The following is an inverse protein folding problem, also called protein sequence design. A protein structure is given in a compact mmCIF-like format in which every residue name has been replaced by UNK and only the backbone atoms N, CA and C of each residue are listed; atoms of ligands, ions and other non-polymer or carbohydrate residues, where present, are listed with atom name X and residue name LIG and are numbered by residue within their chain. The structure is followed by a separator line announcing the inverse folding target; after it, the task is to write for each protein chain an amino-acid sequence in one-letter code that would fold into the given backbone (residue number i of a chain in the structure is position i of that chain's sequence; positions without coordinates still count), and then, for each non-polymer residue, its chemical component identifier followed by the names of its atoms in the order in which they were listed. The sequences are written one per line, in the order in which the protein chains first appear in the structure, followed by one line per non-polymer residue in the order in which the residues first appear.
data_IF_649544737049
#
_entry.id   IF_649544737049
#
_cell.length_a   1.000
_cell.length_b   1.000
_cell.length_c   1.000
_cell.angle_alpha   90.00
_cell.angle_beta   90.00
_cell.angle_gamma   90.00
#
_symmetry.space_group_name_H-M   'P 1'
#
loop_
_entity.id
_entity.type
_entity.pdbx_description
1 polymer ?
#
# COMPACT_ATOMS: atom_id res chain seq x y z
N UNK A 1 -10.16 -9.21 -22.24
CA UNK A 1 -9.78 -9.87 -21.52
C UNK A 1 -8.54 -9.91 -20.75
N UNK A 2 -7.59 -9.38 -20.13
CA UNK A 2 -6.64 -9.36 -19.35
C UNK A 2 -6.28 -9.42 -17.75
N UNK A 3 -5.31 -10.08 -17.62
CA UNK A 3 -4.98 -10.04 -16.22
C UNK A 3 -4.47 -8.74 -15.88
N UNK A 4 -4.02 -8.51 -14.25
CA UNK A 4 -3.64 -7.17 -14.00
C UNK A 4 -2.01 -6.98 -14.46
N UNK A 5 -1.61 -7.73 -14.55
CA UNK A 5 -0.38 -7.44 -14.83
C UNK A 5 0.07 -7.26 -16.17
N UNK A 6 -1.17 -7.71 -17.10
CA UNK A 6 -1.37 -7.29 -18.43
C UNK A 6 -2.08 -5.70 -18.62
N UNK A 7 -2.91 -5.59 -17.89
CA UNK A 7 -3.53 -4.37 -17.57
C UNK A 7 -2.34 -3.40 -17.27
N UNK A 8 -1.35 -3.61 -16.37
CA UNK A 8 -0.41 -2.93 -16.06
C UNK A 8 0.27 -2.13 -16.79
N UNK A 9 0.43 -3.22 -17.56
CA UNK A 9 1.92 -3.34 -18.48
C UNK A 9 1.59 -2.45 -19.88
N UNK A 10 0.41 -2.42 -20.19
CA UNK A 10 -0.34 -2.08 -21.05
C UNK A 10 -0.45 0.01 -20.96
N UNK A 11 -0.67 -0.06 -19.60
CA UNK A 11 -0.78 1.07 -19.50
C UNK A 11 0.48 2.17 -18.90
N UNK A 12 1.40 1.20 -18.26
CA UNK A 12 2.78 1.74 -18.05
C UNK A 12 3.67 1.99 -19.21
N UNK A 13 3.24 1.19 -20.71
CA UNK A 13 3.93 1.33 -21.99
C UNK A 13 3.09 2.48 -22.63
N UNK A 14 2.10 2.26 -22.56
CA UNK A 14 1.16 4.07 -22.93
C UNK A 14 1.73 5.33 -22.36
N UNK A 15 2.29 5.06 -21.17
CA UNK A 15 2.12 6.52 -20.25
C UNK A 15 4.10 6.65 -20.49
N UNK A 16 4.45 6.90 -21.66
CA UNK A 16 6.21 7.81 -21.46
C UNK A 16 5.57 9.25 -20.87
N UNK A 17 6.06 9.37 -19.60
CA UNK A 17 6.18 10.51 -18.98
C UNK A 17 7.49 11.01 -19.79
N UNK A 18 7.55 12.32 -20.18
CA UNK A 18 8.55 13.34 -20.24
C UNK A 18 8.87 13.80 -18.59
N UNK A 19 10.08 13.05 -18.09
CA UNK A 19 10.46 13.14 -17.08
C UNK A 19 11.27 14.45 -16.62
N UNK A 20 10.90 15.16 -16.24
CA UNK A 20 11.34 16.66 -15.72
C UNK A 20 12.63 15.96 -14.67
N UNK A 21 14.22 16.81 -15.13
CA UNK A 21 15.34 16.11 -14.50
C UNK A 21 15.12 16.95 -12.90
N UNK A 22 14.58 17.76 -12.74
CA UNK A 22 14.05 18.47 -11.48
C UNK A 22 13.20 17.93 -10.45
N UNK A 23 12.66 17.14 -11.27
CA UNK A 23 12.30 15.74 -10.12
C UNK A 23 13.27 14.30 -10.40
N UNK A 24 14.21 14.17 -10.60
CA UNK A 24 15.00 12.98 -10.20
C UNK A 24 15.28 12.91 -8.63
N UNK A 25 15.30 13.65 -8.06
CA UNK A 25 15.28 13.24 -6.65
C UNK A 25 14.00 12.65 -5.47
N UNK A 26 12.84 12.98 -6.65
CA UNK A 26 11.88 12.39 -6.18
C UNK A 26 11.31 10.94 -6.87
N UNK A 27 10.77 10.08 -5.85
CA UNK A 27 10.50 8.84 -5.91
C UNK A 27 9.50 8.34 -6.75
N UNK A 28 8.45 8.96 -6.57
CA UNK A 28 7.09 9.04 -7.36
C UNK A 28 6.63 10.23 -8.26
N UNK A 29 6.65 9.79 -9.61
CA UNK A 29 6.57 11.05 -10.37
C UNK A 29 5.08 10.48 -11.39
N UNK A 30 4.57 9.67 -10.95
CA UNK A 30 3.40 9.54 -11.56
C UNK A 30 3.43 8.11 -11.79
N UNK A 31 1.78 7.82 -12.32
CA UNK A 31 1.78 5.71 -12.09
C UNK A 31 0.53 5.50 -11.31
N UNK A 32 0.94 4.03 -11.14
CA UNK A 32 -0.33 3.76 -10.60
C UNK A 32 0.03 3.67 -8.73
N UNK A 33 -0.58 3.78 -8.06
CA UNK A 33 -0.73 3.38 -6.62
C UNK A 33 -2.00 2.11 -6.25
N UNK A 34 -1.52 1.31 -5.21
CA UNK A 34 -2.61 0.21 -5.05
C UNK A 34 -1.97 -0.88 -4.24
N UNK A 35 -2.64 -2.06 -4.65
CA UNK A 35 -1.83 -3.35 -3.88
C UNK A 35 -2.46 -4.19 -5.22
N UNK A 36 -1.72 -5.44 -4.75
CA UNK A 36 -2.09 -6.75 -5.29
C UNK A 36 -2.30 -7.51 -3.97
N UNK A 37 -3.48 -8.41 -4.03
CA UNK A 37 -3.58 -9.49 -2.88
C UNK A 37 -2.93 -10.76 -3.12
N UNK A 38 -2.78 -11.52 -2.35
CA UNK A 38 -1.98 -13.18 -2.00
C UNK A 38 -2.78 -13.95 -3.32
N UNK A 39 -4.26 -12.89 -3.83
CA UNK A 39 -4.36 -14.34 -4.55
C UNK A 39 -4.05 -14.26 -6.28
N UNK A 40 -3.54 -12.86 -5.99
CA UNK A 40 -3.04 -12.94 -7.76
C UNK A 40 -1.86 -14.06 -8.09
N UNK A 41 -1.03 -14.63 -6.94
CA UNK A 41 -0.27 -15.57 -7.21
C UNK A 41 -0.35 -17.07 -8.29
N UNK A 42 -1.86 -16.81 -8.48
CA UNK A 42 -2.73 -17.77 -9.23
C UNK A 42 -2.42 -17.07 -10.62
N UNK A 43 -1.67 -15.82 -10.76
CA UNK A 43 -1.18 -15.57 -12.20
C UNK A 43 0.08 -15.99 -12.31
N UNK A 44 1.14 -16.84 -11.66
CA UNK A 44 2.40 -17.22 -11.94
C UNK A 44 2.30 -18.63 -11.39
N UNK A 45 1.97 -18.87 -10.29
CA UNK A 45 2.03 -20.27 -9.04
C UNK A 45 1.56 -21.45 -9.42
N UNK A 46 0.15 -21.51 -10.00
CA UNK A 46 -1.01 -21.76 -10.48
C UNK A 46 -2.50 -21.36 -9.34
N UNK A 47 -3.48 -22.58 -9.73
CA UNK A 47 -4.74 -21.87 -8.90
C UNK A 47 -4.93 -21.95 -7.77
N UNK A 48 -6.04 -21.11 -6.64
CA UNK A 48 -5.73 -20.67 -5.81
C UNK A 48 -6.27 -21.27 -4.97
N UNK A 49 -6.17 -22.24 -3.80
CA UNK A 49 -7.08 -22.96 -3.05
C UNK A 49 -7.85 -21.97 -2.12
N UNK A 50 -8.14 -21.52 -2.52
CA UNK A 50 -8.92 -20.30 -1.26
C UNK A 50 -9.07 -19.02 -2.19
N UNK A 51 -10.56 -17.96 -1.64
CA UNK A 51 -10.65 -17.21 -2.66
C UNK A 51 -10.77 -16.33 -1.37
N UNK A 52 -10.29 -15.02 -1.60
CA UNK A 52 -10.45 -13.58 -1.09
C UNK A 52 -11.82 -12.62 -1.04
N UNK A 53 -12.40 -12.82 -0.05
CA UNK A 53 -13.84 -11.72 -0.41
C UNK A 53 -13.12 -10.06 -0.67
N UNK A 54 -12.46 -10.04 -0.83
CA UNK A 54 -11.35 -8.61 -1.25
C UNK A 54 -11.17 -8.93 -2.49
N UNK A 55 -11.31 -7.70 -3.37
CA UNK A 55 -10.77 -7.51 -5.20
C UNK A 55 -8.90 -7.97 -4.63
N UNK A 56 -8.79 -9.03 -5.97
CA UNK A 56 -7.42 -9.00 -5.70
C UNK A 56 -6.63 -8.37 -5.84
N UNK A 57 -6.91 -6.96 -6.93
CA UNK A 57 -6.00 -6.05 -7.12
C UNK A 57 -7.04 -4.94 -7.28
N UNK A 58 -6.26 -3.79 -6.17
CA UNK A 58 -6.72 -2.41 -6.63
C UNK A 58 -5.64 -1.35 -7.12
N UNK A 59 -6.26 -0.25 -7.98
CA UNK A 59 -5.35 0.47 -8.18
C UNK A 59 -5.63 1.61 -8.70
N UNK A 60 -5.45 2.92 -7.88
CA UNK A 60 -5.79 4.34 -8.49
C UNK A 60 -3.96 4.92 -9.11
N UNK A 61 -4.55 5.45 -10.56
CA UNK A 61 -3.98 6.61 -10.92
C UNK A 61 -4.14 8.37 -10.28
N UNK A 62 -3.25 8.72 -9.32
CA UNK A 62 -3.27 9.94 -9.34
C UNK A 62 -2.82 11.12 -9.96
N UNK A 63 -4.01 11.91 -10.58
CA UNK A 63 -4.23 13.06 -11.34
C UNK A 63 -2.88 14.78 -10.51
N UNK A 64 -2.83 14.67 -8.99
CA UNK A 64 -2.04 15.57 -8.63
C UNK A 64 -1.66 14.78 -6.70
N UNK A 65 -0.28 15.12 -6.37
CA UNK A 65 -0.39 14.51 -5.27
C UNK A 65 0.92 15.21 -4.32
N UNK A 66 1.35 15.27 -2.91
CA UNK A 66 2.66 15.92 -2.40
C UNK A 66 3.29 14.64 -2.39
N UNK A 67 4.66 15.15 -2.59
CA UNK A 67 5.71 14.57 -2.32
C UNK A 67 6.65 15.21 -1.03
N UNK A 68 6.69 14.69 0.33
CA UNK A 68 7.70 15.09 1.52
C UNK A 68 8.76 14.23 1.73
N UNK A 69 9.93 15.52 1.32
CA UNK A 69 11.19 14.91 1.85
C UNK A 69 11.15 15.29 3.28
N UNK A 70 11.48 14.03 3.95
CA UNK A 70 11.76 14.33 5.21
C UNK A 70 13.04 14.86 5.61
N UNK A 71 14.02 14.59 4.57
CA UNK A 71 15.12 14.71 5.04
C UNK A 71 15.63 16.49 4.77
N UNK A 72 15.20 16.87 3.70
CA UNK A 72 15.57 18.35 3.64
C UNK A 72 14.27 19.41 4.24
N UNK A 73 13.09 18.51 4.79
CA UNK A 73 11.86 19.05 4.98
C UNK A 73 11.05 19.88 3.60
N UNK A 74 11.11 19.82 2.98
CA UNK A 74 10.31 20.00 2.05
C UNK A 74 9.30 19.68 1.02
N UNK A 75 8.32 20.30 0.79
CA UNK A 75 7.03 19.73 0.34
C UNK A 75 6.87 19.60 -1.30
N UNK A 76 6.63 18.77 -2.45
CA UNK A 76 6.65 19.46 -3.63
C UNK A 76 5.20 18.90 -4.00
N UNK A 77 4.79 19.62 -4.69
CA UNK A 77 3.64 19.40 -5.17
C UNK A 77 3.22 19.26 -6.84
N UNK A 78 2.65 18.30 -6.62
CA UNK A 78 2.93 17.36 -8.68
C UNK A 78 1.69 17.39 -9.06
N UNK A 79 1.48 17.73 -10.10
CA UNK A 79 0.42 17.25 -11.09
C UNK A 79 0.71 16.71 -12.39
N UNK A 80 -0.12 15.63 -12.96
CA UNK A 80 0.27 15.45 -14.39
C UNK A 80 -0.27 16.56 -15.34
N UNK A 81 0.30 16.79 -16.11
CA UNK A 81 0.37 17.44 -17.32
C UNK A 81 0.12 16.27 -18.50
N UNK A 82 -1.45 16.20 -18.36
CA UNK A 82 -1.79 15.45 -19.53
C UNK A 82 -3.25 15.36 -19.55
N UNK A 83 -3.07 15.99 -20.60
CA UNK A 83 -5.12 17.14 -21.06
C UNK A 83 -5.85 16.12 -21.24
N UNK A 84 -5.65 14.44 -21.91
CA UNK A 84 -5.84 13.90 -22.07
C UNK A 84 -6.69 13.03 -20.59
N UNK A 85 -6.41 12.60 -19.71
CA UNK A 85 -6.57 12.50 -18.14
C UNK A 85 -8.00 13.41 -17.76
N UNK A 86 -8.74 12.61 -17.50
CA UNK A 86 -9.89 13.45 -16.67
C UNK A 86 -9.56 14.08 -15.54
N UNK A 87 -9.77 15.17 -14.83
CA UNK A 87 -9.28 15.96 -13.82
C UNK A 87 -7.79 16.46 -13.46
N UNK A 88 -6.89 16.29 -14.58
CA UNK A 88 -5.58 17.01 -14.88
C UNK A 88 -5.79 18.41 -14.49
N UNK A 89 -6.45 19.38 -15.65
CA UNK A 89 -6.62 20.74 -15.14
C UNK A 89 -7.08 21.39 -13.58
N UNK A 90 -8.16 20.03 -12.81
CA UNK A 90 -8.48 20.36 -11.44
C UNK A 90 -7.57 20.16 -11.16
N UNK A 91 -6.71 19.47 -11.27
CA UNK A 91 -5.60 18.95 -10.30
C UNK A 91 -4.10 20.08 -10.19
N UNK A 92 -4.47 20.86 -11.37
CA UNK A 92 -3.56 21.88 -10.73
C UNK A 92 -4.08 23.32 -10.30
N UNK A 93 -5.13 23.32 -10.49
CA UNK A 93 -5.75 24.42 -9.06
C UNK A 93 -5.98 24.21 -7.90
N UNK A 94 -6.30 22.70 -7.92
CA UNK A 94 -6.62 21.91 -6.30
C UNK A 94 -5.39 22.38 -5.77
N UNK A 95 -3.71 22.03 -6.35
CA UNK A 95 -2.37 22.16 -5.67
C UNK A 95 -1.95 23.78 -5.30
N UNK A 96 -2.39 24.81 -6.18
CA UNK A 96 -2.34 26.37 -6.24
C UNK A 96 -3.24 26.20 -4.53
N UNK A 97 -4.18 25.64 -4.38
CA UNK A 97 -5.49 26.09 -3.64
C UNK A 97 -4.57 25.66 -2.00
N UNK A 98 -3.81 24.44 -2.33
CA UNK A 98 -3.43 23.59 -1.14
C UNK A 98 -1.75 24.73 -0.86
N UNK A 99 -1.53 25.13 -1.33
CA UNK A 99 -0.02 25.60 -1.62
C UNK A 99 -0.30 26.80 -0.76
N UNK A 100 -1.47 27.90 -0.82
CA UNK A 100 -1.99 28.82 -0.48
C UNK A 100 -2.38 28.66 1.06
N UNK A 101 -2.93 26.84 1.31
CA UNK A 101 -3.59 26.67 2.75
C UNK A 101 -2.51 26.51 3.46
N UNK A 102 -1.39 25.75 2.87
CA UNK A 102 -0.02 25.24 4.21
C UNK A 102 0.60 26.76 4.06
N UNK A 103 0.85 27.67 3.91
CA UNK A 103 1.62 28.84 3.84
C UNK A 103 1.04 29.35 5.14
N UNK A 104 -0.53 29.46 5.05
CA UNK A 104 -1.40 30.39 5.91
C UNK A 104 -2.00 29.43 7.24
N UNK A 105 -1.42 28.18 7.25
CA UNK A 105 -2.01 27.45 8.66
C UNK A 105 -0.56 26.72 8.56
N UNK A 106 0.40 27.44 10.08
CA UNK A 106 0.89 26.53 10.99
C UNK A 106 -0.19 24.85 11.24
N UNK A 107 0.76 24.10 11.45
CA UNK A 107 0.15 22.87 11.61
C UNK A 107 -0.42 22.73 13.16
N UNK A 108 -1.34 22.63 13.16
CA UNK A 108 -2.09 22.32 14.51
C UNK A 108 -1.57 20.31 14.85
N UNK A 109 -0.72 20.65 15.59
CA UNK A 109 -0.52 19.12 16.31
C UNK A 109 -1.20 18.74 17.03
N UNK A 110 -3.04 18.53 16.75
CA UNK A 110 -3.77 17.94 17.49
C UNK A 110 -3.61 16.89 17.60
N UNK A 111 -2.93 15.95 18.59
CA UNK A 111 -3.21 14.64 18.69
C UNK A 111 -4.71 14.21 18.74
N UNK A 112 -5.10 13.30 17.43
CA UNK A 112 -6.33 12.39 17.80
C UNK A 112 -6.27 11.83 19.28
N UNK A 113 -7.42 12.13 19.15
CA UNK A 113 -7.92 10.91 20.98
C UNK A 113 -7.79 9.81 20.66
N UNK A 114 -7.34 9.05 21.56
CA UNK A 114 -7.00 7.44 21.94
C UNK A 114 -8.02 7.28 21.19
N UNK A 115 -7.89 5.89 20.34
CA UNK A 115 -8.67 5.33 19.71
C UNK A 115 -9.18 3.56 20.85
N UNK A 116 -10.23 4.05 20.48
CA UNK A 116 -10.59 2.77 21.57
C UNK A 116 -11.65 1.75 20.49
N UNK A 117 -10.37 0.74 20.08
CA UNK A 117 -11.38 -0.42 19.43
C UNK A 117 -12.35 -1.47 19.98
N UNK A 118 -13.56 -1.89 19.46
CA UNK A 118 -13.93 -3.00 20.69
C UNK A 118 -12.61 -4.11 20.33
N UNK A 119 -12.60 -4.96 21.40
CA UNK A 119 -12.07 -6.51 20.84
C UNK A 119 -12.66 -7.76 20.51
N UNK A 120 -14.43 -7.72 20.57
CA UNK A 120 -14.51 -8.57 20.06
C UNK A 120 -14.50 -9.16 18.71
N UNK A 121 -13.85 -10.45 18.39
CA UNK A 121 -13.77 -10.86 17.16
C UNK A 121 -13.08 -12.18 17.58
N UNK A 122 -12.84 -12.69 16.05
CA UNK A 122 -12.40 -14.19 15.99
C UNK A 122 -11.15 -13.93 15.48
N UNK A 123 -10.20 -15.03 15.38
CA UNK A 123 -9.31 -15.62 15.12
C UNK A 123 -9.97 -16.47 13.93
N UNK A 124 -9.61 -16.50 12.40
CA UNK A 124 -10.34 -17.59 11.25
C UNK A 124 -9.34 -19.39 11.68
N UNK A 125 -7.93 -19.08 12.61
CA UNK A 125 -7.84 -20.53 13.00
C UNK A 125 -7.98 -20.88 14.66
N UNK A 126 -8.68 -21.29 14.91
CA UNK A 126 -8.73 -21.45 16.60
C UNK A 126 -7.31 -22.35 16.72
N UNK A 127 -7.01 -21.96 18.54
CA UNK A 127 -5.85 -22.48 18.67
C UNK A 127 -4.84 -23.46 18.31
N UNK A 128 -5.94 -24.67 18.72
CA UNK A 128 -5.51 -26.35 17.93
C UNK A 128 -5.16 -26.05 16.58
N UNK A 129 -5.86 -25.46 15.96
CA UNK A 129 -5.81 -25.90 14.37
C UNK A 129 -4.21 -24.81 13.96
N UNK A 130 -4.06 -23.76 14.95
CA UNK A 130 -2.78 -23.19 14.57
C UNK A 130 -1.87 -23.68 15.12
N UNK A 131 -1.36 -24.44 16.28
CA UNK A 131 -0.92 -25.32 16.55
C UNK A 131 -0.44 -26.31 15.70
N UNK A 132 -1.32 -26.89 14.74
CA UNK A 132 -1.28 -28.27 14.00
C UNK A 132 -0.76 -27.93 13.16
N UNK A 133 -1.07 -26.04 12.63
CA UNK A 133 -0.42 -25.84 11.82
C UNK A 133 1.24 -25.90 11.68
N UNK A 134 1.38 -24.78 12.74
CA UNK A 134 2.90 -24.95 13.03
C UNK A 134 3.93 -26.09 13.39
N UNK A 135 2.95 -27.38 13.88
CA UNK A 135 3.96 -28.63 14.06
C UNK A 135 4.16 -29.66 12.49
N UNK A 136 3.32 -29.33 11.51
CA UNK A 136 3.34 -29.63 10.27
C UNK A 136 4.23 -28.63 9.40
N UNK A 137 4.46 -27.41 9.63
CA UNK A 137 5.84 -26.63 9.01
C UNK A 137 6.72 -27.16 9.96
N UNK A 138 7.04 -27.38 11.23
CA UNK A 138 8.06 -27.86 11.32
C UNK A 138 8.77 -29.28 11.42
N UNK A 139 7.69 -30.25 10.71
CA UNK A 139 8.29 -31.14 10.30
C UNK A 139 8.55 -30.86 8.44
N UNK A 140 7.88 -30.23 7.48
CA UNK A 140 8.14 -30.12 6.34
C UNK A 140 9.76 -29.72 6.26
N UNK A 141 9.89 -28.53 7.77
CA UNK A 141 11.31 -28.02 7.63
C UNK A 141 12.69 -28.97 8.25
N UNK A 142 11.75 -30.08 8.59
CA UNK A 142 13.05 -31.26 9.09
C UNK A 142 12.99 -32.00 7.99
N UNK A 143 12.19 -32.33 7.29
CA UNK A 143 12.74 -32.66 5.39
C UNK A 143 12.93 -32.25 4.64
N UNK A 144 13.12 -30.73 4.84
CA UNK A 144 14.64 -29.94 4.08
C UNK A 144 13.33 -29.39 2.73
N UNK A 145 11.80 -29.60 2.67
CA UNK A 145 10.97 -29.10 1.87
C UNK A 145 11.05 -27.48 1.33
N UNK A 146 11.65 -27.51 2.44
CA UNK A 146 11.67 -25.64 2.82
C UNK A 146 12.61 -25.04 3.86
N UNK A 147 13.78 -24.04 4.02
CA UNK A 147 14.29 -23.72 4.94
C UNK A 147 13.41 -22.96 6.18
N UNK A 148 12.35 -21.94 5.44
CA UNK A 148 11.57 -21.37 6.37
C UNK A 148 9.86 -21.08 6.06
N UNK A 149 9.48 -20.75 6.92
CA UNK A 149 7.73 -20.68 6.67
C UNK A 149 7.40 -19.43 7.29
N UNK A 150 6.65 -18.41 6.63
CA UNK A 150 5.76 -17.60 7.13
C UNK A 150 4.22 -17.96 7.76
N UNK A 151 3.43 -18.46 8.99
CA UNK A 151 2.04 -18.64 9.09
C UNK A 151 1.89 -17.71 9.32
N UNK A 152 0.46 -17.50 8.77
CA UNK A 152 -0.30 -16.17 9.15
C UNK A 152 -1.95 -16.73 9.39
N UNK A 153 -2.21 -15.48 10.17
CA UNK A 153 -3.21 -15.66 10.48
C UNK A 153 -4.32 -14.77 10.09
N UNK A 154 -5.67 -14.53 10.28
CA UNK A 154 -6.96 -13.56 10.12
C UNK A 154 -7.38 -13.38 11.52
N UNK A 155 -7.36 -11.97 12.12
CA UNK A 155 -8.33 -11.37 12.84
C UNK A 155 -9.62 -10.60 12.53
N UNK A 156 -10.87 -11.01 12.45
CA UNK A 156 -11.72 -10.28 12.12
C UNK A 156 -12.76 -9.50 13.32
N UNK A 157 -13.05 -8.33 13.17
CA UNK A 157 -14.16 -7.42 13.95
C UNK A 157 -14.70 -7.08 13.21
N UNK A 158 -16.13 -6.85 14.07
CA UNK A 158 -17.32 -5.32 13.58
C UNK A 158 -16.83 -4.34 14.48
N UNK A 159 -16.30 -3.79 13.62
CA UNK A 159 -16.09 -2.23 14.17
C UNK A 159 -16.49 -0.44 13.69
N UNK A 160 -16.94 0.17 14.24
CA UNK A 160 -17.18 1.67 13.11
C UNK A 160 -16.38 2.75 13.21
N UNK A 161 -15.37 2.05 12.91
CA UNK A 161 -14.14 3.38 12.87
C UNK A 161 -13.88 3.76 11.84
N UNK A 162 -13.59 5.22 11.78
CA UNK A 162 -12.89 5.33 10.60
C UNK A 162 -11.26 5.02 10.31
N UNK A 163 -11.29 4.35 8.58
CA UNK A 163 -9.62 3.75 8.67
C UNK A 163 -8.82 4.64 8.59
N UNK A 164 -9.06 6.09 8.48
CA UNK A 164 -7.78 7.09 8.95
C UNK A 164 -7.45 7.52 9.98
N UNK A 165 -8.64 7.63 10.92
CA UNK A 165 -8.32 7.45 12.65
C UNK A 165 -7.60 5.99 12.77
N UNK A 166 -7.91 4.87 12.35
CA UNK A 166 -7.29 3.81 12.73
C UNK A 166 -5.91 3.36 12.56
N UNK A 167 -5.95 4.47 10.94
CA UNK A 167 -3.93 4.42 10.16
C UNK A 167 -3.25 4.63 11.14
N UNK A 168 -3.63 6.29 11.50
CA UNK A 168 -2.86 7.10 12.49
C UNK A 168 -2.86 6.52 13.91
N UNK A 169 -3.61 5.59 14.14
CA UNK A 169 -3.47 5.17 15.55
C UNK A 169 -2.28 4.08 15.39
N UNK A 170 -2.52 3.25 14.08
CA UNK A 170 -1.52 1.96 14.11
C UNK A 170 0.10 2.65 13.98
N UNK A 171 0.15 3.81 12.90
CA UNK A 171 1.36 4.25 12.75
C UNK A 171 2.24 4.94 13.77
N UNK A 172 1.45 5.31 14.45
CA UNK A 172 1.73 5.50 15.72
C UNK A 172 2.56 4.33 17.26
N UNK A 173 1.31 3.54 16.99
CA UNK A 173 1.15 2.41 17.96
C UNK A 173 2.76 1.19 17.40
N UNK A 174 2.70 1.51 16.14
CA UNK A 174 4.27 0.60 15.30
C UNK A 174 4.18 0.92 13.91
N UNK A 175 5.49 2.23 14.47
CA UNK A 175 5.81 3.03 12.96
C UNK A 175 6.83 2.38 12.40
N UNK A 176 6.16 1.97 10.88
CA UNK A 176 7.09 0.84 9.78
C UNK A 176 7.20 2.34 8.74
N UNK A 177 8.94 1.73 8.37
CA UNK A 177 9.34 2.44 6.88
C UNK A 177 8.45 2.30 5.48
N UNK A 178 7.67 1.34 5.61
CA UNK A 178 6.13 1.29 4.20
C UNK A 178 5.01 1.31 4.87
N UNK A 179 4.84 2.07 5.72
CA UNK A 179 3.55 2.24 6.67
C UNK A 179 2.62 3.07 5.23
N UNK A 180 1.84 2.19 5.10
CA UNK A 180 0.77 2.85 3.78
C UNK A 180 -0.84 3.26 4.48
N UNK A 181 -1.67 3.92 3.98
CA UNK A 181 -3.18 3.94 4.04
C UNK A 181 -3.50 4.46 2.42
N UNK A 182 -4.71 3.28 2.19
CA UNK A 182 -5.15 3.60 0.77
C UNK A 182 -6.58 3.33 1.20
N UNK A 183 -7.17 4.28 0.18
CA UNK A 183 -8.98 4.20 0.17
C UNK A 183 -8.99 4.21 -1.03
N UNK A 184 -10.17 3.50 -1.39
CA UNK A 184 -10.95 2.96 -2.49
C UNK A 184 -12.36 3.30 -2.16
N UNK A 185 -12.88 3.83 -3.39
CA UNK A 185 -14.19 3.99 -2.96
C UNK A 185 -15.87 3.13 -3.62
N UNK A 186 -14.70 2.78 -5.20
CA UNK A 186 -15.67 1.17 -5.28
C UNK A 186 -15.02 0.04 -6.42
N UNK A 187 -15.00 -1.11 -5.23
CA UNK A 187 -15.85 -1.19 -4.07
C UNK A 187 -15.31 -0.45 -2.78
N UNK A 188 -15.78 -0.09 -2.05
CA UNK A 188 -15.13 0.27 -0.53
C UNK A 188 -14.36 -0.43 -0.18
N UNK A 189 -12.87 0.10 -0.32
CA UNK A 189 -11.76 -0.93 0.76
C UNK A 189 -10.78 -0.23 1.03
N UNK A 190 -10.76 0.06 2.36
CA UNK A 190 -9.26 0.63 3.09
C UNK A 190 -8.62 -0.15 3.70
N UNK A 191 -7.57 0.08 3.24
CA UNK A 191 -6.24 -0.62 3.62
C UNK A 191 -4.66 0.52 4.99
N UNK A 192 -4.87 -0.23 5.28
CA UNK A 192 -3.90 0.22 6.91
C UNK A 192 -2.81 -0.21 6.66
N UNK A 193 -1.18 -0.44 6.35
CA UNK A 193 -0.79 -1.28 6.31
C UNK A 193 0.42 -0.34 7.02
N UNK A 194 0.85 -1.58 8.17
CA UNK A 194 2.45 -0.86 9.06
C UNK A 194 3.29 -1.89 8.47
N UNK A 195 3.67 -2.17 7.17
CA UNK A 195 4.93 -2.83 6.64
C UNK A 195 6.29 -2.56 6.86
N UNK A 196 7.25 -3.31 7.72
CA UNK A 196 8.55 -2.53 7.99
C UNK A 196 9.68 -3.19 6.76
N UNK A 197 9.26 -3.90 5.53
CA UNK A 197 10.11 -4.38 4.66
C UNK A 197 9.53 -4.13 3.37
N UNK A 198 11.09 -3.65 2.56
CA UNK A 198 10.76 -3.69 0.86
C UNK A 198 11.38 -5.10 -0.08
N UNK A 199 9.76 -5.66 -0.12
CA UNK A 199 9.78 -6.32 -1.14
C UNK A 199 10.91 -6.26 -2.51
N UNK A 200 10.80 -5.20 -3.24
CA UNK A 200 10.93 -4.89 -4.61
C UNK A 200 11.03 -3.37 -4.63
N UNK A 201 12.23 -2.99 -5.32
CA UNK A 201 12.72 -1.82 -5.98
C UNK A 201 13.16 -1.64 -7.76
N UNK A 202 12.62 -1.07 -8.23
CA UNK A 202 13.40 -0.97 -9.64
C UNK A 202 13.72 0.16 -10.25
N UNK A 203 14.81 0.48 -10.33
CA UNK A 203 15.28 2.08 -10.83
C UNK A 203 16.10 1.58 -11.91
N UNK A 204 16.30 2.52 -12.92
CA UNK A 204 17.62 2.47 -13.49
C UNK A 204 18.32 1.31 -13.83
N UNK A 205 17.51 0.08 -14.28
CA UNK A 205 17.74 -1.10 -14.86
C UNK A 205 18.02 -2.05 -13.68
N UNK A 206 17.84 -1.23 -12.48
CA UNK A 206 18.55 -2.14 -11.25
C UNK A 206 17.24 -2.43 -9.99
N UNK A 207 17.19 -3.77 -9.79
CA UNK A 207 16.55 -4.23 -8.96
C UNK A 207 16.85 -4.67 -7.64
N UNK A 208 16.26 -3.92 -6.49
CA UNK A 208 16.76 -3.55 -5.01
C UNK A 208 15.41 -4.58 -4.52
N UNK A 209 15.85 -5.30 -3.44
CA UNK A 209 15.24 -5.86 -2.79
C UNK A 209 15.84 -5.85 -0.86
N UNK A 210 15.37 -5.77 -0.01
CA UNK A 210 15.70 -5.55 1.26
C UNK A 210 15.22 -6.37 2.83
N UNK A 211 15.25 -7.06 2.15
CA UNK A 211 15.08 -8.28 3.31
C UNK A 211 15.06 -8.00 4.60
N UNK A 212 14.38 -8.27 5.51
CA UNK A 212 15.35 -8.30 7.13
C UNK A 212 15.44 -9.38 7.50
N UNK A 213 14.61 -10.40 6.83
CA UNK A 213 14.91 -11.90 7.25
C UNK A 213 15.02 -12.76 6.53
N UNK A 214 16.23 -13.86 6.39
CA UNK A 214 17.08 -14.92 5.06
C UNK A 214 18.06 -15.22 5.67
#
# INVERSE_FOLDING_TARGET
SGDVLDFLERRLADGVSRRDPELDDIPFTGGYVGFLGYECKALTLGPNAHCSELPDAMWMRPASWIAYDHYRHHAHLLALDDRDTPGCNEAADLLDALAATLVKRPGSSEEPAPLTVPVEGSWRLSRGGYQDRVAAIQQALTRGDSYEACLTDTWTSRCDVDGWRLYRALRRRNPAPYGAYLRFTDPRVEVCSSSPERFLRVRDGIAESKPIKG
#
